data_IF_373234391582
#
_entry.id   IF_373234391582
#
_cell.length_a   1.000
_cell.length_b   1.000
_cell.length_c   1.000
_cell.angle_alpha   90.00
_cell.angle_beta   90.00
_cell.angle_gamma   90.00
#
_symmetry.space_group_name_H-M   'P 1'
#
loop_
_entity.id
_entity.type
_entity.pdbx_description
1 polymer ?
#
# COMPACT_ATOMS: atom_id res chain seq x y z
N UNK A 1 47.11 6.17 6.15
CA UNK A 1 47.19 5.17 5.17
C UNK A 1 46.89 4.29 5.79
N UNK A 2 45.06 3.43 5.19
CA UNK A 2 44.36 3.76 4.03
C UNK A 2 43.65 2.69 4.16
N UNK A 3 42.06 2.06 3.81
CA UNK A 3 41.70 1.16 3.87
C UNK A 3 39.93 1.97 3.53
N UNK A 4 39.64 2.08 2.65
CA UNK A 4 39.07 1.22 1.41
C UNK A 4 38.03 1.36 1.61
N UNK A 5 36.96 1.35 1.21
CA UNK A 5 36.08 1.98 -0.01
C UNK A 5 34.94 0.49 -0.90
N UNK A 6 33.61 0.90 -0.23
CA UNK A 6 32.63 -0.06 -0.86
C UNK A 6 31.59 -0.27 0.44
N UNK A 7 30.90 0.76 0.79
CA UNK A 7 29.78 0.15 1.95
C UNK A 7 28.93 1.22 1.56
N UNK A 8 28.76 1.83 0.32
CA UNK A 8 27.83 2.99 -0.62
C UNK A 8 26.85 2.12 -1.82
N UNK A 9 27.44 0.44 -1.82
CA UNK A 9 26.63 -0.37 -3.00
C UNK A 9 25.56 -1.28 -2.39
N UNK A 10 25.14 -1.44 -1.04
CA UNK A 10 24.77 -2.46 -0.44
C UNK A 10 22.94 -1.83 -0.54
N UNK A 11 21.99 -2.43 -1.20
CA UNK A 11 21.03 -1.53 -1.01
C UNK A 11 20.35 -1.79 0.15
N UNK A 12 20.06 -0.88 0.72
CA UNK A 12 19.28 -0.56 2.45
C UNK A 12 17.78 -1.50 2.30
N UNK A 13 17.62 -2.49 1.44
CA UNK A 13 16.09 -3.41 2.09
C UNK A 13 17.09 -4.74 1.64
N UNK A 14 18.51 -5.01 1.41
CA UNK A 14 18.58 -6.51 1.63
C UNK A 14 19.12 -7.20 2.76
N UNK A 15 19.77 -6.10 3.63
CA UNK A 15 20.41 -6.17 4.95
C UNK A 15 20.21 -5.70 6.32
N UNK A 16 18.59 -5.34 5.83
CA UNK A 16 18.14 -4.51 7.16
C UNK A 16 17.74 -5.25 8.38
N UNK A 17 17.83 -4.75 9.89
CA UNK A 17 17.52 -5.39 10.90
C UNK A 17 16.11 -5.54 11.11
N UNK A 18 15.34 -4.68 10.15
CA UNK A 18 13.95 -4.89 10.12
C UNK A 18 13.09 -4.78 8.79
N UNK A 19 12.32 -5.73 8.37
CA UNK A 19 11.74 -5.85 7.17
C UNK A 19 11.15 -4.80 6.48
N UNK A 20 10.31 -3.77 7.50
CA UNK A 20 9.96 -2.68 7.14
C UNK A 20 10.66 -1.12 7.91
N UNK A 21 10.70 -0.39 6.83
CA UNK A 21 11.39 0.96 7.58
C UNK A 21 10.35 1.92 7.38
N UNK A 22 9.23 1.76 8.14
CA UNK A 22 8.27 2.54 7.77
C UNK A 22 8.30 3.91 8.66
N UNK A 23 9.31 4.04 10.34
CA UNK A 23 9.14 5.28 10.43
C UNK A 23 10.10 6.38 9.33
N UNK A 24 11.17 6.27 8.37
CA UNK A 24 11.63 6.97 7.58
C UNK A 24 10.92 7.13 6.13
N UNK A 25 9.44 6.58 6.27
CA UNK A 25 8.52 6.92 5.27
C UNK A 25 8.24 8.13 5.40
N UNK A 26 8.55 9.25 4.32
CA UNK A 26 7.85 10.71 4.14
C UNK A 26 6.45 10.64 4.02
N UNK A 27 5.62 11.14 5.28
CA UNK A 27 4.33 11.51 5.57
C UNK A 27 3.55 10.14 5.94
N UNK A 28 4.76 9.16 6.57
CA UNK A 28 4.08 8.14 7.04
C UNK A 28 2.33 7.86 7.56
N UNK A 29 2.01 8.62 8.16
CA UNK A 29 0.42 8.96 9.12
C UNK A 29 -0.30 9.27 7.59
N UNK A 30 -0.33 10.37 7.00
CA UNK A 30 -0.64 10.46 5.97
C UNK A 30 -1.36 9.35 4.52
N UNK A 31 -0.02 8.79 4.32
CA UNK A 31 -0.19 7.45 3.23
C UNK A 31 -1.03 6.63 3.92
N UNK A 32 -1.08 6.07 5.36
CA UNK A 32 -1.17 4.87 6.21
C UNK A 32 -2.73 5.09 6.34
N UNK A 33 -2.82 6.51 6.76
CA UNK A 33 -4.25 7.06 6.40
C UNK A 33 -5.46 6.79 5.15
N UNK A 34 -4.60 7.38 4.44
CA UNK A 34 -4.92 7.43 3.17
C UNK A 34 -4.96 5.91 2.51
N UNK A 35 -4.12 5.08 2.32
CA UNK A 35 -4.03 3.60 2.40
C UNK A 35 -5.54 2.62 2.91
N UNK A 36 -5.58 3.06 4.46
CA UNK A 36 -6.51 2.30 4.96
C UNK A 36 -7.91 2.78 4.64
N UNK A 37 -8.20 4.08 4.29
CA UNK A 37 -9.65 4.57 3.94
C UNK A 37 -9.42 4.35 2.63
N UNK A 38 -8.95 3.94 1.41
CA UNK A 38 -8.84 3.61 0.15
C UNK A 38 -9.42 1.92 0.20
N UNK A 39 -8.66 1.71 0.75
CA UNK A 39 -8.87 -0.27 1.27
C UNK A 39 -10.25 -0.39 1.62
N UNK A 40 -10.52 0.09 2.66
CA UNK A 40 -12.05 0.21 2.84
C UNK A 40 -12.72 0.46 1.75
N UNK A 41 -12.55 1.90 1.40
CA UNK A 41 -13.42 2.43 0.02
C UNK A 41 -13.74 1.18 -0.85
N UNK A 42 -13.07 0.70 -1.45
CA UNK A 42 -13.04 -0.14 -2.36
C UNK A 42 -14.26 -1.80 -1.97
N UNK A 43 -13.48 -1.88 -0.83
CA UNK A 43 -14.52 -2.97 0.27
C UNK A 43 -15.90 -2.75 0.19
N UNK A 44 -15.99 -1.47 0.37
CA UNK A 44 -17.34 -1.56 0.34
C UNK A 44 -18.34 -1.11 -0.96
N UNK A 45 -17.82 -0.58 -1.75
CA UNK A 45 -18.23 0.03 -3.31
C UNK A 45 -18.36 -0.95 -3.76
N UNK A 46 -17.19 -1.73 -3.76
CA UNK A 46 -17.45 -3.35 -5.34
C UNK A 46 -18.57 -3.92 -4.48
N UNK A 47 -18.90 -4.36 -3.46
CA UNK A 47 -20.43 -4.92 -3.62
C UNK A 47 -21.31 -4.31 -3.31
N UNK A 48 -21.86 -2.97 -2.98
CA UNK A 48 -22.63 -2.17 -3.64
C UNK A 48 -22.96 -1.94 -5.00
N UNK A 49 -22.43 -2.03 -5.99
CA UNK A 49 -22.09 -1.83 -7.00
C UNK A 49 -22.47 -3.23 -7.90
N UNK A 50 -21.84 -4.41 -7.38
CA UNK A 50 -22.76 -5.48 -7.83
C UNK A 50 -23.78 -5.86 -7.74
N UNK A 51 -24.52 -5.49 -6.39
CA UNK A 51 -25.94 -5.34 -6.08
C UNK A 51 -26.67 -4.63 -6.87
N UNK A 52 -26.24 -3.27 -7.63
CA UNK A 52 -26.77 -2.23 -8.10
C UNK A 52 -27.27 -3.15 -9.28
N UNK A 53 -25.99 -3.40 -10.37
CA UNK A 53 -25.67 -4.11 -11.55
C UNK A 53 -26.59 -5.30 -11.78
N UNK A 54 -26.70 -6.29 -10.18
CA UNK A 54 -27.44 -7.20 -10.78
C UNK A 54 -28.97 -7.13 -10.44
N UNK A 55 -29.69 -6.21 -9.82
CA UNK A 55 -30.78 -5.26 -9.94
C UNK A 55 -31.33 -4.82 -11.17
N UNK A 56 -30.57 -3.96 -11.72
CA UNK A 56 -31.20 -3.53 -13.12
C UNK A 56 -30.82 -4.74 -13.96
N UNK A 57 -30.17 -6.01 -13.91
CA UNK A 57 -30.11 -7.04 -15.02
C UNK A 57 -31.46 -7.28 -14.95
N UNK A 58 -31.78 -8.00 -13.36
CA UNK A 58 -33.33 -8.96 -12.95
C UNK A 58 -34.45 -7.38 -13.61
N UNK A 59 -34.76 -6.54 -13.20
CA UNK A 59 -35.57 -5.16 -13.74
C UNK A 59 -36.18 -5.14 -15.39
N UNK A 60 -35.15 -5.59 -16.10
CA UNK A 60 -34.68 -5.46 -17.33
C UNK A 60 -35.65 -6.40 -18.34
N UNK A 61 -36.25 -7.65 -17.38
CA UNK A 61 -36.28 -8.90 -17.74
C UNK A 61 -37.89 -9.01 -17.43
#
# INVERSE_FOLDING_TARGET
MGGGHGHDSEPFYMHAKHMYNLDRMKHQKLKMSLGVWTCFAIGATVPIFVVIFQQKKTASA
#
